data_IF_090559372112
#
_entry.id   IF_090559372112
#
_cell.length_a   1.000
_cell.length_b   1.000
_cell.length_c   1.000
_cell.angle_alpha   90.00
_cell.angle_beta   90.00
_cell.angle_gamma   90.00
#
_symmetry.space_group_name_H-M   'P 1'
#
loop_
_entity.id
_entity.type
_entity.pdbx_description
1 polymer ?
#
# COMPACT_ATOMS: atom_id res chain seq x y z
N UNK A 1 -9.61 -8.82 9.52
CA UNK A 1 -9.25 -8.52 8.62
C UNK A 1 -9.56 -9.89 7.54
N UNK A 2 -9.00 -9.10 6.29
CA UNK A 2 -8.92 -9.99 4.97
C UNK A 2 -8.47 -10.75 4.38
N UNK A 3 -8.35 -11.85 4.01
CA UNK A 3 -6.98 -11.96 3.25
C UNK A 3 -7.25 -13.21 1.86
N UNK A 4 -7.17 -12.61 0.49
CA UNK A 4 -7.73 -13.50 -0.61
C UNK A 4 -6.51 -14.79 -1.10
N UNK A 5 -5.37 -14.79 -0.23
CA UNK A 5 -4.25 -15.58 -0.35
C UNK A 5 -4.64 -16.65 0.62
N UNK A 6 -5.34 -16.67 1.75
CA UNK A 6 -5.91 -17.52 2.98
C UNK A 6 -6.76 -18.42 2.19
N UNK A 7 -6.69 -19.79 2.37
CA UNK A 7 -7.43 -20.70 1.54
C UNK A 7 -8.42 -21.00 2.67
N UNK A 8 -8.38 -20.56 4.01
CA UNK A 8 -8.93 -20.78 5.16
C UNK A 8 -8.84 -20.05 5.92
N UNK A 9 -10.73 -19.63 6.65
CA UNK A 9 -10.56 -18.02 7.66
C UNK A 9 -10.10 -19.02 9.22
N UNK A 10 -9.27 -17.92 9.59
CA UNK A 10 -8.67 -18.07 10.65
C UNK A 10 -8.89 -17.38 11.68
N UNK A 11 -9.21 -17.44 13.04
CA UNK A 11 -9.27 -16.85 14.36
C UNK A 11 -8.12 -17.17 15.44
N UNK A 12 -8.17 -16.13 16.07
CA UNK A 12 -7.52 -16.10 17.35
C UNK A 12 -8.13 -16.43 18.45
N UNK A 13 -7.32 -17.28 19.04
CA UNK A 13 -7.57 -17.53 20.74
C UNK A 13 -8.96 -16.56 21.69
N UNK A 14 -8.15 -15.42 21.65
CA UNK A 14 -8.99 -14.22 22.07
C UNK A 14 -10.05 -13.87 21.42
N UNK A 15 -11.26 -14.73 20.02
CA UNK A 15 -12.21 -14.64 20.11
C UNK A 15 -13.46 -15.91 20.30
N UNK A 16 -12.51 -16.91 21.80
CA UNK A 16 -13.57 -17.43 22.14
C UNK A 16 -13.77 -17.43 23.80
N UNK A 17 -14.92 -17.48 24.41
CA UNK A 17 -15.06 -17.22 25.99
C UNK A 17 -14.54 -18.30 26.67
N UNK A 18 -13.69 -19.97 25.61
CA UNK A 18 -13.41 -20.93 26.46
C UNK A 18 -12.43 -21.26 25.71
N UNK A 19 -11.33 -21.91 26.54
CA UNK A 19 -10.22 -22.92 25.57
C UNK A 19 -10.98 -23.61 24.33
N UNK A 20 -10.97 -23.25 22.84
CA UNK A 20 -11.34 -23.95 21.46
C UNK A 20 -11.25 -25.13 21.72
N UNK A 21 -11.78 -26.61 21.21
CA UNK A 21 -11.45 -27.45 21.10
C UNK A 21 -11.43 -27.70 19.76
N UNK A 22 -9.68 -28.11 19.42
CA UNK A 22 -9.03 -28.69 18.36
C UNK A 22 -10.21 -29.64 17.82
N UNK A 23 -10.62 -29.61 16.49
CA UNK A 23 -11.59 -30.59 15.74
C UNK A 23 -10.79 -31.59 14.67
N UNK A 24 -9.61 -30.89 14.38
CA UNK A 24 -9.16 -31.64 13.25
C UNK A 24 -7.74 -31.07 13.11
N UNK A 25 -6.49 -31.37 12.18
CA UNK A 25 -5.42 -30.46 11.74
C UNK A 25 -5.35 -30.57 10.53
N UNK A 26 -5.61 -29.76 9.84
CA UNK A 26 -5.57 -29.08 8.23
C UNK A 26 -4.18 -29.04 7.99
N UNK A 27 -3.79 -29.53 6.37
CA UNK A 27 -2.41 -28.77 5.92
C UNK A 27 -3.01 -27.78 4.69
N UNK A 28 -2.65 -26.24 4.80
CA UNK A 28 -2.75 -25.39 3.86
C UNK A 28 -1.85 -25.10 3.22
N UNK A 29 -2.06 -25.14 2.08
CA UNK A 29 -0.43 -24.34 1.31
C UNK A 29 -0.72 -22.62 0.90
N UNK A 30 0.76 -22.36 1.16
CA UNK A 30 0.86 -21.21 0.47
C UNK A 30 1.11 -20.19 -0.63
N UNK A 31 0.88 -19.59 -1.28
CA UNK A 31 1.45 -19.15 -2.31
C UNK A 31 2.92 -19.50 -3.10
N UNK A 32 3.53 -19.07 -1.76
CA UNK A 32 5.15 -19.42 -1.90
C UNK A 32 5.31 -21.03 -2.16
N UNK A 33 4.30 -21.72 -1.39
CA UNK A 33 4.73 -23.24 -1.93
C UNK A 33 4.80 -23.81 -0.32
N UNK A 34 4.86 -22.92 0.67
CA UNK A 34 4.52 -23.80 1.79
C UNK A 34 3.11 -24.46 2.44
N UNK A 35 3.58 -25.90 3.07
CA UNK A 35 2.47 -26.42 3.74
C UNK A 35 2.58 -26.09 5.54
N UNK A 36 1.38 -25.16 5.77
CA UNK A 36 1.29 -25.22 7.19
C UNK A 36 0.14 -25.97 7.31
N UNK A 37 0.46 -26.54 8.75
CA UNK A 37 -0.30 -27.28 9.70
C UNK A 37 -1.20 -26.45 10.36
N UNK A 38 -2.77 -26.45 10.21
CA UNK A 38 -3.46 -25.51 11.21
C UNK A 38 -4.42 -26.63 12.00
N UNK A 39 -4.62 -25.92 13.30
CA UNK A 39 -5.62 -26.32 14.11
C UNK A 39 -6.71 -26.21 13.55
N UNK A 40 -7.59 -26.89 13.53
CA UNK A 40 -9.18 -26.33 12.82
C UNK A 40 -10.01 -26.42 14.03
N UNK A 41 -10.83 -25.52 14.55
CA UNK A 41 -11.62 -25.16 15.80
C UNK A 41 -13.28 -24.76 14.95
N UNK A 42 -14.30 -24.91 15.71
CA UNK A 42 -15.93 -24.19 15.34
C UNK A 42 -15.84 -22.83 16.14
N UNK A 43 -15.38 -21.76 15.18
CA UNK A 43 -15.50 -20.48 15.36
C UNK A 43 -17.14 -19.91 15.03
N UNK A 44 -17.36 -19.49 16.42
CA UNK A 44 -18.93 -18.97 16.75
C UNK A 44 -19.59 -18.36 15.43
N UNK A 45 -20.79 -18.27 15.06
CA UNK A 45 -20.90 -17.25 14.05
C UNK A 45 -20.40 -15.74 13.90
N UNK A 46 -19.85 -14.87 13.17
CA UNK A 46 -20.03 -13.34 13.40
C UNK A 46 -20.39 -12.72 12.83
N UNK A 47 -21.02 -11.19 13.63
CA UNK A 47 -21.51 -10.40 13.14
C UNK A 47 -20.58 -9.09 12.68
N UNK A 48 -20.96 -8.35 11.43
CA UNK A 48 -20.39 -7.08 11.14
C UNK A 48 -21.55 -6.52 10.06
N UNK A 49 -21.60 -5.49 10.88
CA UNK A 49 -22.51 -4.21 11.03
C UNK A 49 -24.02 -5.41 10.85
N UNK A 50 -24.45 -5.28 9.33
CA UNK A 50 -25.87 -5.48 9.36
C UNK A 50 -25.39 -7.16 8.62
N UNK A 51 -23.95 -7.45 8.21
CA UNK A 51 -23.84 -8.77 7.69
C UNK A 51 -23.95 -10.09 8.90
N UNK A 52 -24.10 -11.11 8.76
CA UNK A 52 -24.08 -12.33 9.41
C UNK A 52 -23.53 -13.31 8.97
N UNK A 53 -22.29 -13.55 9.43
CA UNK A 53 -21.45 -15.07 9.46
C UNK A 53 -22.23 -16.26 10.03
N UNK A 54 -22.81 -17.29 9.56
CA UNK A 54 -22.96 -18.56 10.23
C UNK A 54 -21.89 -18.96 10.80
N UNK A 55 -22.00 -19.71 12.15
CA UNK A 55 -20.52 -20.58 12.45
C UNK A 55 -20.13 -21.62 11.32
N UNK A 56 -19.07 -21.04 11.39
CA UNK A 56 -17.96 -21.94 10.48
C UNK A 56 -16.73 -22.32 10.78
N UNK A 57 -15.79 -23.72 10.29
CA UNK A 57 -15.13 -24.32 10.70
C UNK A 57 -13.88 -23.08 10.18
N UNK A 58 -12.63 -22.63 12.00
CA UNK A 58 -11.92 -22.05 11.16
C UNK A 58 -10.20 -22.57 11.77
N UNK A 59 -9.65 -21.91 11.28
CA UNK A 59 -8.14 -22.62 11.58
C UNK A 59 -7.33 -21.44 12.69
N UNK A 60 -6.84 -22.02 13.94
CA UNK A 60 -6.76 -21.60 14.97
C UNK A 60 -5.40 -20.88 14.86
N UNK A 61 -5.33 -18.92 14.98
CA UNK A 61 -3.62 -18.77 15.28
C UNK A 61 -3.29 -18.71 16.35
N UNK A 62 -2.34 -17.94 16.47
CA UNK A 62 -2.14 -17.48 18.01
C UNK A 62 -2.34 -16.13 18.02
N UNK A 63 -2.86 -15.59 19.04
CA UNK A 63 -3.04 -14.14 19.26
C UNK A 63 -3.66 -13.72 20.66
N UNK A 64 -3.68 -12.61 21.51
CA UNK A 64 -4.45 -12.77 22.70
C UNK A 64 -5.73 -11.75 22.68
N UNK A 65 -5.66 -10.87 21.42
CA UNK A 65 -6.54 -9.97 20.97
C UNK A 65 -7.65 -10.92 20.08
N UNK A 66 -9.18 -10.58 20.21
CA UNK A 66 -9.38 -11.23 19.30
C UNK A 66 -9.40 -10.32 17.87
N UNK A 67 -8.87 -11.11 16.99
CA UNK A 67 -9.46 -11.36 15.70
C UNK A 67 -9.18 -12.03 14.76
N UNK A 68 -10.28 -12.21 13.54
CA UNK A 68 -10.66 -13.29 12.62
C UNK A 68 -9.94 -12.52 11.46
N UNK A 69 -9.27 -13.32 10.39
CA UNK A 69 -9.22 -12.83 9.08
C UNK A 69 -9.96 -14.04 8.23
N UNK A 70 -10.72 -13.00 7.47
CA UNK A 70 -11.87 -13.93 6.05
C UNK A 70 -10.78 -13.84 5.01
N UNK A 71 -11.22 -15.58 4.95
CA UNK A 71 -10.74 -16.13 3.90
C UNK A 71 -10.88 -16.59 2.64
N UNK A 72 -10.62 -17.29 1.80
CA UNK A 72 -11.43 -17.43 0.27
C UNK A 72 -12.78 -18.33 0.38
N UNK A 73 -12.58 -19.22 1.67
CA UNK A 73 -13.74 -20.15 2.00
C UNK A 73 -14.90 -19.20 2.29
N UNK A 74 -14.99 -17.93 2.32
CA UNK A 74 -15.70 -16.84 3.17
C UNK A 74 -15.83 -15.85 2.37
N UNK A 75 -14.98 -15.64 1.34
CA UNK A 75 -14.57 -14.04 0.88
C UNK A 75 -15.40 -14.55 -1.03
N UNK A 76 -14.68 -16.02 -1.55
CA UNK A 76 -14.98 -16.09 -2.68
C UNK A 76 -16.42 -16.16 -3.44
N UNK A 77 -17.63 -16.12 -2.04
CA UNK A 77 -18.82 -15.73 -2.57
C UNK A 77 -19.44 -14.54 -2.75
N UNK A 78 -18.48 -13.53 -2.39
CA UNK A 78 -19.22 -11.62 -2.81
C UNK A 78 -18.06 -10.97 -3.46
N UNK A 79 -18.22 -9.63 -3.49
CA UNK A 79 -17.84 -8.48 -4.11
C UNK A 79 -16.80 -7.85 -3.40
N UNK A 80 -15.62 -7.83 -2.91
CA UNK A 80 -15.15 -6.86 -1.33
C UNK A 80 -14.97 -5.91 -2.53
N UNK A 81 -15.49 -4.93 -1.95
CA UNK A 81 -15.59 -3.21 -1.83
C UNK A 81 -14.39 -2.83 -0.76
N UNK A 82 -13.26 -1.79 -1.12
CA UNK A 82 -12.63 -1.53 -0.41
C UNK A 82 -12.61 -0.04 -0.74
N UNK A 83 -12.95 0.84 0.21
CA UNK A 83 -12.96 2.13 0.15
C UNK A 83 -11.77 2.95 0.74
N UNK A 84 -10.77 3.37 0.38
CA UNK A 84 -9.27 3.69 0.72
C UNK A 84 -10.01 5.19 1.74
N UNK A 85 -10.19 5.87 1.49
CA UNK A 85 -10.10 7.09 1.96
C UNK A 85 -11.34 6.85 3.73
N UNK A 86 -12.57 6.12 3.77
CA UNK A 86 -13.00 6.24 4.75
C UNK A 86 -12.40 5.03 5.61
N UNK A 87 -11.27 4.03 4.81
CA UNK A 87 -11.05 2.94 5.17
C UNK A 87 -11.97 1.56 5.72
N UNK A 88 -12.89 1.59 4.72
CA UNK A 88 -13.97 0.81 4.80
C UNK A 88 -14.40 -0.54 3.96
N UNK A 89 -14.54 -1.72 4.30
CA UNK A 89 -14.55 -2.83 3.66
C UNK A 89 -16.06 -3.59 3.86
N UNK A 90 -17.01 -3.56 2.90
CA UNK A 90 -17.66 -3.93 2.51
C UNK A 90 -18.10 -5.25 1.57
N UNK A 91 -18.72 -6.04 2.02
CA UNK A 91 -19.02 -7.59 1.15
C UNK A 91 -20.21 -7.12 0.39
N UNK A 92 -20.27 -6.88 -0.94
CA UNK A 92 -21.57 -7.23 -1.93
C UNK A 92 -21.92 -8.40 -2.93
N UNK A 93 -23.05 -8.74 -3.69
CA UNK A 93 -23.51 -9.10 -4.06
C UNK A 93 -22.41 -9.37 -5.07
N UNK A 94 -21.99 -10.42 -6.02
CA UNK A 94 -21.38 -10.29 -7.46
C UNK A 94 -22.42 -9.82 -7.95
N UNK A 95 -21.53 -8.99 -9.33
CA UNK A 95 -22.24 -8.68 -10.87
C UNK A 95 -21.44 -9.50 -11.66
N UNK A 96 -22.63 -9.72 -12.84
CA UNK A 96 -21.43 -10.39 -13.66
C UNK A 96 -20.66 -8.97 -14.36
N UNK A 97 -19.67 -9.75 -15.07
CA UNK A 97 -17.92 -8.89 -15.64
C UNK A 97 -18.34 -7.41 -16.53
N UNK A 98 -19.68 -8.00 -17.32
CA UNK A 98 -20.03 -6.79 -18.06
C UNK A 98 -20.73 -5.51 -17.47
N UNK A 99 -21.52 -5.66 -16.30
CA UNK A 99 -22.00 -4.95 -15.64
C UNK A 99 -20.93 -4.08 -14.81
N UNK A 100 -20.09 -4.55 -14.40
CA UNK A 100 -18.28 -3.71 -14.57
C UNK A 100 -18.02 -2.88 -15.33
N UNK A 101 -17.30 -3.37 -16.68
CA UNK A 101 -17.15 -2.87 -17.52
C UNK A 101 -18.17 -1.43 -18.10
N UNK A 102 -19.51 -2.24 -17.82
CA UNK A 102 -20.33 -0.79 -18.44
C UNK A 102 -20.24 0.17 -17.52
N UNK A 103 -20.08 -0.01 -15.97
CA UNK A 103 -20.04 0.92 -15.16
C UNK A 103 -18.70 1.64 -15.49
N UNK A 104 -17.73 1.12 -15.58
CA UNK A 104 -16.77 1.86 -15.70
C UNK A 104 -16.74 2.65 -16.94
N UNK A 105 -17.37 2.32 -18.21
CA UNK A 105 -17.43 2.88 -19.39
C UNK A 105 -18.39 4.24 -18.95
N UNK A 106 -18.91 4.38 -18.29
CA UNK A 106 -19.92 5.41 -17.46
C UNK A 106 -19.33 6.29 -16.43
N UNK A 107 -18.47 6.37 -16.09
CA UNK A 107 -17.67 6.94 -15.27
C UNK A 107 -16.89 7.98 -15.84
N UNK A 108 -17.69 9.39 -15.23
CA UNK A 108 -17.38 10.79 -15.59
C UNK A 108 -16.46 11.17 -14.98
N UNK A 109 -16.27 11.45 -13.67
CA UNK A 109 -15.41 12.06 -12.69
C UNK A 109 -14.22 11.14 -12.01
N UNK A 110 -14.33 9.82 -12.52
CA UNK A 110 -13.36 8.86 -12.08
C UNK A 110 -12.56 8.24 -13.00
N UNK A 111 -11.58 7.93 -12.97
CA UNK A 111 -10.68 6.76 -13.81
C UNK A 111 -10.85 5.37 -13.33
N UNK A 112 -11.85 4.43 -13.77
CA UNK A 112 -12.26 3.14 -13.46
C UNK A 112 -11.26 2.24 -14.59
N UNK A 113 -10.73 1.69 -14.01
CA UNK A 113 -9.78 0.53 -14.69
C UNK A 113 -10.78 -1.32 -13.97
N UNK A 114 -10.97 -2.08 -15.05
CA UNK A 114 -11.73 -3.40 -14.92
C UNK A 114 -10.07 -4.28 -15.20
N UNK A 115 -9.98 -4.96 -14.46
CA UNK A 115 -8.39 -5.53 -14.43
C UNK A 115 -9.44 -7.30 -14.36
N UNK A 116 -8.55 -8.40 -15.59
CA UNK A 116 -8.92 -9.59 -15.31
C UNK A 116 -8.07 -10.71 -14.23
N UNK A 117 -9.21 -11.19 -13.78
CA UNK A 117 -8.41 -12.32 -12.58
C UNK A 117 -8.67 -13.09 -12.81
N UNK A 118 -7.68 -14.18 -12.92
CA UNK A 118 -7.68 -14.99 -13.88
C UNK A 118 -7.30 -16.48 -12.21
N UNK A 119 -8.07 -17.54 -12.14
CA UNK A 119 -7.74 -18.03 -10.76
C UNK A 119 -6.34 -19.18 -11.30
N UNK A 120 -5.45 -19.64 -9.83
CA UNK A 120 -4.76 -20.77 -9.95
C UNK A 120 -5.67 -21.92 -9.46
N UNK A 121 -5.17 -23.17 -10.83
CA UNK A 121 -6.09 -24.18 -10.76
C UNK A 121 -6.14 -25.06 -9.82
N UNK A 122 -5.42 -25.38 -8.70
CA UNK A 122 -5.42 -25.93 -7.89
C UNK A 122 -6.17 -25.41 -6.59
N UNK A 123 -5.70 -24.05 -6.22
CA UNK A 123 -6.41 -23.73 -4.74
C UNK A 123 -6.88 -22.18 -5.22
N UNK A 124 -7.31 -21.62 -6.33
CA UNK A 124 -8.32 -20.74 -6.72
C UNK A 124 -7.54 -19.13 -6.39
N UNK A 125 -6.52 -19.29 -6.24
CA UNK A 125 -5.74 -17.60 -5.74
C UNK A 125 -6.36 -16.89 -6.89
N UNK A 126 -6.50 -15.75 -6.37
CA UNK A 126 -6.39 -14.76 -7.77
C UNK A 126 -4.88 -14.09 -8.65
N UNK A 127 -5.00 -14.28 -9.38
CA UNK A 127 -4.04 -14.00 -10.49
C UNK A 127 -3.59 -12.89 -11.45
N UNK A 128 -3.26 -12.29 -11.03
CA UNK A 128 -3.16 -10.89 -12.34
C UNK A 128 -2.00 -11.09 -13.05
N UNK A 129 -2.08 -10.37 -13.98
CA UNK A 129 -1.08 -10.45 -14.99
C UNK A 129 -0.11 -9.36 -14.31
N UNK A 130 1.32 -9.20 -14.30
CA UNK A 130 2.11 -8.58 -14.15
C UNK A 130 3.22 -8.67 -14.92
N UNK A 131 4.07 -7.18 -15.07
CA UNK A 131 4.81 -6.81 -15.91
C UNK A 131 5.87 -5.63 -15.04
N UNK A 132 6.77 -6.65 -14.90
CA UNK A 132 8.09 -6.12 -14.30
C UNK A 132 8.76 -4.91 -14.93
N UNK A 133 9.39 -4.14 -14.96
CA UNK A 133 10.99 -3.81 -15.88
C UNK A 133 11.65 -3.25 -15.51
N UNK A 134 12.94 -3.23 -15.27
CA UNK A 134 14.47 -3.25 -14.44
C UNK A 134 15.67 -3.23 -16.19
N UNK A 135 15.90 -1.81 -16.06
CA UNK A 135 16.97 -1.28 -16.88
C UNK A 135 16.78 -2.08 -18.01
N UNK A 136 15.62 -2.32 -19.15
CA UNK A 136 15.37 -3.16 -20.29
C UNK A 136 15.58 -4.81 -19.93
N UNK A 137 15.57 -5.30 -18.99
CA UNK A 137 14.76 -6.71 -18.35
C UNK A 137 13.60 -6.71 -18.25
N UNK A 138 12.54 -7.62 -17.98
CA UNK A 138 11.11 -7.72 -18.56
C UNK A 138 10.97 -8.66 -18.01
N UNK A 139 9.94 -8.75 -17.04
CA UNK A 139 9.53 -10.34 -16.43
C UNK A 139 7.82 -10.04 -16.58
N UNK A 140 6.75 -10.81 -17.47
CA UNK A 140 5.49 -10.83 -17.61
C UNK A 140 5.27 -11.93 -17.28
N UNK A 141 4.69 -11.95 -15.64
CA UNK A 141 4.42 -13.30 -15.64
C UNK A 141 2.96 -13.26 -14.41
N UNK A 142 2.15 -14.31 -14.17
CA UNK A 142 0.89 -14.44 -12.73
C UNK A 142 1.87 -14.06 -11.34
N UNK A 143 1.30 -13.32 -11.02
CA UNK A 143 1.29 -12.88 -9.12
C UNK A 143 0.07 -13.04 -8.86
N UNK A 144 0.07 -13.54 -7.53
CA UNK A 144 -1.13 -13.38 -6.49
C UNK A 144 -1.34 -11.95 -6.14
N UNK A 145 -2.49 -12.04 -6.22
CA UNK A 145 -3.32 -10.70 -5.60
C UNK A 145 -3.73 -10.69 -4.16
N UNK A 146 -2.41 -9.82 -3.36
CA UNK A 146 -2.61 -9.69 -1.82
C UNK A 146 -3.64 -9.10 -0.98
N UNK A 147 -4.35 -9.00 -0.45
CA UNK A 147 -5.40 -8.26 0.50
C UNK A 147 -4.31 -7.96 1.60
N UNK A 148 -3.26 -8.59 1.91
CA UNK A 148 -2.95 -8.68 3.80
C UNK A 148 -1.03 -8.09 3.30
N UNK A 149 -0.89 -8.18 2.15
CA UNK A 149 0.80 -7.90 2.12
C UNK A 149 0.74 -6.61 1.83
N UNK A 150 1.43 -5.57 2.67
CA UNK A 150 1.48 -3.77 2.12
C UNK A 150 2.69 -3.82 1.04
N UNK A 151 3.60 -5.04 1.13
CA UNK A 151 5.05 -4.78 -0.21
C UNK A 151 4.56 -6.33 -0.58
N UNK A 152 5.06 -5.90 -2.58
CA UNK A 152 4.46 -6.84 -3.68
C UNK A 152 5.73 -7.64 -3.17
N UNK A 153 5.70 -8.99 -3.71
CA UNK A 153 7.02 -9.90 -3.46
C UNK A 153 7.22 -10.85 -4.83
N UNK A 154 8.19 -11.46 -4.82
CA UNK A 154 8.91 -11.80 -5.75
C UNK A 154 9.37 -13.31 -5.87
N UNK A 155 8.99 -14.70 -6.46
CA UNK A 155 10.17 -15.69 -6.85
C UNK A 155 11.35 -15.69 -7.11
N UNK A 156 12.68 -15.39 -6.15
CA UNK A 156 13.59 -15.25 -6.51
C UNK A 156 14.12 -16.33 -8.16
N UNK A 157 13.65 -17.60 -8.21
CA UNK A 157 13.96 -17.92 -9.67
C UNK A 157 13.25 -17.05 -10.65
N UNK A 158 11.87 -16.82 -10.55
CA UNK A 158 11.51 -16.06 -11.45
C UNK A 158 12.10 -14.21 -11.67
N UNK A 159 12.53 -13.94 -11.24
CA UNK A 159 13.54 -12.61 -10.97
C UNK A 159 14.34 -13.09 -11.92
N UNK A 160 15.37 -13.79 -11.32
CA UNK A 160 16.38 -14.10 -11.93
C UNK A 160 16.83 -14.69 -13.70
N UNK A 161 15.52 -15.87 -14.15
CA UNK A 161 14.77 -16.23 -15.33
C UNK A 161 14.91 -15.20 -16.04
N UNK A 162 14.02 -14.05 -15.75
CA UNK A 162 13.92 -12.72 -16.37
C UNK A 162 15.01 -11.61 -16.32
N UNK A 163 16.07 -12.33 -15.79
CA UNK A 163 17.30 -11.18 -15.69
C UNK A 163 17.22 -9.99 -14.92
N UNK A 164 16.12 -10.12 -13.83
CA UNK A 164 15.99 -8.78 -12.77
C UNK A 164 17.20 -8.88 -11.99
N UNK A 165 18.03 -7.30 -11.62
CA UNK A 165 19.26 -7.89 -10.46
C UNK A 165 18.54 -7.68 -9.33
N UNK A 166 19.03 -8.25 -8.32
CA UNK A 166 18.64 -7.69 -7.00
C UNK A 166 20.14 -6.80 -6.17
N UNK A 167 19.94 -6.43 -5.38
CA UNK A 167 21.00 -5.96 -4.29
C UNK A 167 22.28 -4.78 -5.00
N UNK A 168 23.00 -5.48 -4.68
CA UNK A 168 24.01 -4.66 -5.56
C UNK A 168 24.29 -5.01 -6.76
N UNK A 169 23.80 -6.31 -7.34
CA UNK A 169 24.04 -6.69 -8.94
C UNK A 169 23.30 -5.55 -10.23
N UNK A 170 22.58 -4.38 -9.03
CA UNK A 170 21.76 -3.68 -9.93
C UNK A 170 23.25 -2.57 -10.58
N UNK A 171 24.25 -2.46 -9.81
CA UNK A 171 24.99 -1.92 -10.45
C UNK A 171 25.92 -2.71 -11.27
N UNK A 172 26.03 -3.90 -11.74
CA UNK A 172 26.81 -4.63 -12.32
C UNK A 172 27.18 -3.55 -14.10
N UNK A 173 27.86 -4.07 -14.78
CA UNK A 173 28.10 -3.74 -15.62
C UNK A 173 27.59 -1.65 -15.74
N UNK A 174 27.73 -1.29 -14.69
CA UNK A 174 27.38 0.56 -14.62
C UNK A 174 28.70 0.75 -14.11
N UNK A 175 29.61 1.64 -14.56
CA UNK A 175 30.91 2.66 -14.42
C UNK A 175 30.65 3.24 -13.01
N UNK A 176 31.08 2.67 -11.98
CA UNK A 176 31.00 3.08 -10.60
C UNK A 176 31.83 4.67 -10.82
N UNK A 177 31.97 5.54 -10.22
CA UNK A 177 32.96 6.71 -9.99
C UNK A 177 34.19 5.91 -9.04
N UNK A 178 35.39 6.12 -9.58
CA UNK A 178 36.19 6.00 -8.78
C UNK A 178 36.15 6.79 -7.16
N UNK A 179 36.90 5.45 -6.21
CA UNK A 179 36.69 5.84 -4.64
C UNK A 179 35.05 5.85 -4.35
N UNK A 180 33.58 5.53 -5.26
CA UNK A 180 32.26 5.78 -4.60
C UNK A 180 32.40 4.45 -3.96
N UNK A 181 32.21 4.83 -2.24
CA UNK A 181 32.44 3.75 -1.01
C UNK A 181 30.80 3.03 -1.01
N UNK A 182 30.10 2.46 -1.34
CA UNK A 182 28.60 2.04 -1.11
C UNK A 182 28.06 2.39 0.44
N UNK A 183 27.10 2.49 0.38
CA UNK A 183 27.10 2.90 1.91
C UNK A 183 26.79 1.29 2.75
N UNK A 184 26.68 1.12 3.90
CA UNK A 184 27.14 -0.30 4.18
C UNK A 184 25.38 -0.90 4.12
N UNK A 185 24.13 0.35 4.33
CA UNK A 185 23.25 -0.28 4.35
C UNK A 185 22.76 -0.92 2.85
N UNK A 186 23.44 -0.42 1.58
CA UNK A 186 22.79 -1.04 0.64
C UNK A 186 23.69 -2.36 0.70
N UNK A 187 24.33 -2.91 1.18
CA UNK A 187 25.00 -4.33 0.97
C UNK A 187 23.93 -5.37 1.50
N UNK A 188 22.85 -4.87 2.63
CA UNK A 188 21.76 -5.22 2.94
C UNK A 188 20.47 -5.22 2.37
N UNK A 189 20.62 -4.74 1.27
CA UNK A 189 19.28 -4.51 0.16
C UNK A 189 19.73 -5.82 -0.41
N UNK A 190 18.17 -6.78 -0.18
CA UNK A 190 18.20 -7.80 -1.09
C UNK A 190 17.10 -7.58 -1.70
N UNK A 191 16.44 -6.71 -1.82
CA UNK A 191 15.05 -6.60 -3.16
C UNK A 191 15.61 -6.19 -4.98
N UNK A 192 14.33 -6.77 -5.42
CA UNK A 192 14.73 -6.21 -6.53
C UNK A 192 13.91 -5.18 -7.24
N UNK A 193 14.88 -4.28 -7.45
CA UNK A 193 14.54 -2.82 -7.82
C UNK A 193 13.59 -3.48 -8.82
N UNK A 194 12.55 -1.85 -9.57
CA UNK A 194 12.05 -1.76 -10.91
C UNK A 194 11.84 -0.75 -11.48
N UNK A 195 11.95 -0.32 -12.67
CA UNK A 195 11.47 1.25 -13.28
C UNK A 195 9.96 1.08 -13.76
N UNK A 196 9.56 0.28 -13.45
CA UNK A 196 8.08 -0.30 -13.34
C UNK A 196 7.33 -1.52 -12.87
N UNK A 197 6.23 -1.70 -12.38
CA UNK A 197 5.42 -2.57 -12.23
C UNK A 197 4.01 -2.36 -12.55
N UNK A 198 3.73 -2.87 -13.50
CA UNK A 198 2.51 -2.62 -14.13
C UNK A 198 1.70 -3.81 -14.40
N UNK A 199 0.07 -3.49 -13.89
CA UNK A 199 -1.34 -4.70 -14.38
C UNK A 199 -1.68 -4.46 -15.17
N UNK A 200 -1.96 -3.24 -15.68
CA UNK A 200 -2.13 -3.09 -17.10
C UNK A 200 -1.42 -1.66 -17.72
N UNK A 201 -1.66 -1.51 -18.68
CA UNK A 201 -0.74 -0.08 -19.84
C UNK A 201 -1.35 0.91 -18.88
N UNK A 202 -0.75 1.44 -18.41
CA UNK A 202 -0.79 2.96 -17.53
C UNK A 202 -1.54 2.84 -15.82
N UNK A 203 -1.99 1.65 -15.55
CA UNK A 203 -1.83 0.80 -14.29
C UNK A 203 -1.05 -0.09 -13.47
N UNK A 204 -0.41 0.90 -12.92
CA UNK A 204 1.03 0.60 -12.21
C UNK A 204 1.74 1.58 -11.69
N UNK A 205 2.44 0.76 -10.92
CA UNK A 205 3.78 1.93 -10.02
C UNK A 205 4.75 2.06 -10.92
N UNK A 206 5.93 3.10 -10.97
CA UNK A 206 6.68 3.30 -11.72
C UNK A 206 8.00 3.60 -10.22
N UNK A 207 9.36 3.15 -10.27
CA UNK A 207 9.93 2.91 -9.18
C UNK A 207 9.64 2.33 -8.25
N UNK A 208 10.47 1.55 -7.46
CA UNK A 208 10.02 0.67 -6.15
C UNK A 208 10.71 -0.83 -6.39
N UNK A 209 10.27 -1.63 -5.30
CA UNK A 209 11.14 -2.74 -5.32
C UNK A 209 10.27 -4.18 -4.87
N UNK A 210 10.67 -5.16 -5.29
CA UNK A 210 9.88 -6.49 -5.04
C UNK A 210 10.94 -6.92 -3.79
N UNK A 211 10.27 -7.54 -2.69
CA UNK A 211 10.70 -8.03 -1.46
C UNK A 211 10.95 -9.77 -2.69
N UNK A 212 12.08 -10.06 -2.60
CA UNK A 212 12.63 -11.56 -2.60
C UNK A 212 11.95 -12.34 -1.43
N UNK A 213 11.10 -13.45 -2.03
CA UNK A 213 10.63 -14.43 -0.92
C UNK A 213 11.47 -15.85 -0.78
N UNK A 214 12.78 -15.55 0.15
CA UNK A 214 13.32 -17.03 0.68
C UNK A 214 12.49 -18.26 0.60
N UNK A 215 12.80 -19.30 -0.04
CA UNK A 215 12.07 -20.74 0.03
C UNK A 215 11.03 -20.69 -0.77
N UNK A 216 10.70 -19.89 -1.66
CA UNK A 216 9.34 -20.01 -2.54
C UNK A 216 9.59 -20.84 -3.96
N UNK A 217 8.37 -21.81 -3.46
CA UNK A 217 8.80 -23.38 -3.87
C UNK A 217 7.35 -23.73 -5.36
N UNK A 218 6.63 -22.39 -5.21
CA UNK A 218 5.36 -22.77 -5.96
C UNK A 218 6.24 -22.41 -7.70
N UNK A 219 6.17 -23.40 -8.50
CA UNK A 219 7.01 -22.88 -9.88
C UNK A 219 5.82 -22.45 -11.08
N UNK A 220 4.19 -22.42 -10.48
CA UNK A 220 3.47 -21.35 -11.51
C UNK A 220 2.97 -20.48 -11.02
N UNK A 221 3.76 -19.89 -9.67
CA UNK A 221 3.12 -18.22 -9.67
C UNK A 221 4.96 -17.44 -9.58
N UNK A 222 4.74 -15.95 -10.17
CA UNK A 222 6.06 -15.50 -10.25
C UNK A 222 6.20 -14.59 -9.11
N UNK A 223 5.30 -14.09 -7.65
CA UNK A 223 5.05 -13.33 -7.07
C UNK A 223 3.77 -13.47 -6.50
N UNK A 224 3.54 -12.35 -5.31
CA UNK A 224 2.37 -11.48 -4.81
C UNK A 224 2.46 -10.01 -5.21
N UNK A 225 1.08 -9.64 -5.52
CA UNK A 225 1.52 -8.13 -5.29
C UNK A 225 0.58 -7.34 -4.33
N UNK A 226 1.25 -6.66 -3.48
CA UNK A 226 0.73 -6.09 -2.47
C UNK A 226 -0.27 -4.55 -2.34
N UNK A 227 -0.34 -4.29 -1.31
CA UNK A 227 -0.92 -2.97 -1.93
C UNK A 227 -0.44 -2.06 -1.54
N UNK A 228 1.35 -1.78 -1.87
CA UNK A 228 2.13 -1.22 -2.36
C UNK A 228 1.15 -0.61 -3.93
N UNK A 229 0.98 -1.36 -4.59
CA UNK A 229 0.59 -1.58 -6.21
C UNK A 229 -0.62 -1.10 -6.29
N UNK A 230 -1.87 -1.45 -5.71
CA UNK A 230 -3.24 -1.43 -5.64
C UNK A 230 -3.74 -0.52 -4.72
N UNK A 231 -2.79 -0.57 -3.04
CA UNK A 231 -3.66 0.21 -2.32
C UNK A 231 -3.82 1.74 -2.06
N UNK A 232 -3.40 2.19 -3.06
CA UNK A 232 -4.05 3.87 -3.97
C UNK A 232 -5.33 3.58 -4.85
N UNK A 233 -6.04 2.89 -5.06
CA UNK A 233 -7.31 2.81 -5.58
C UNK A 233 -8.14 2.75 -4.65
N UNK A 234 -9.53 3.27 -4.91
CA UNK A 234 -10.87 2.07 -3.73
C UNK A 234 -10.66 1.13 -5.12
N UNK A 235 -10.72 -0.02 -4.09
CA UNK A 235 -10.57 -1.27 -4.98
C UNK A 235 -12.21 -2.06 -5.00
N UNK A 236 -12.66 -2.98 -6.10
CA UNK A 236 -13.68 -4.39 -6.35
C UNK A 236 -12.81 -5.33 -6.42
N UNK A 237 -12.68 -6.11 -5.79
CA UNK A 237 -12.66 -7.70 -5.79
C UNK A 237 -13.31 -8.45 -6.10
N UNK A 238 -14.18 -8.90 -7.52
CA UNK A 238 -15.04 -9.67 -7.29
C UNK A 238 -14.55 -11.06 -8.24
N UNK A 239 -14.25 -12.14 -7.40
CA UNK A 239 -13.70 -13.15 -7.95
C UNK A 239 -14.68 -14.06 -8.27
N UNK A 240 -16.32 -14.30 -7.97
CA UNK A 240 -17.31 -14.97 -8.90
C UNK A 240 -16.42 -14.48 -10.30
N UNK A 241 -16.51 -12.89 -10.79
CA UNK A 241 -16.76 -12.29 -11.84
C UNK A 241 -15.91 -12.40 -12.22
N UNK A 242 -14.33 -12.70 -11.98
CA UNK A 242 -13.01 -12.21 -12.41
C UNK A 242 -12.89 -11.37 -12.68
N UNK A 243 -13.02 -10.13 -11.71
CA UNK A 243 -12.73 -9.02 -11.66
C UNK A 243 -12.08 -8.55 -10.57
N UNK A 244 -10.64 -7.73 -11.03
CA UNK A 244 -10.83 -6.47 -10.27
C UNK A 244 -11.13 -5.24 -11.03
N UNK A 245 -11.71 -4.11 -10.03
CA UNK A 245 -12.24 -3.39 -10.45
C UNK A 245 -11.36 -2.13 -9.76
N UNK A 246 -10.32 -1.14 -10.11
CA UNK A 246 -10.01 -0.16 -9.24
C UNK A 246 -9.96 1.41 -10.14
N UNK A 247 -10.48 2.01 -9.04
CA UNK A 247 -11.04 3.51 -9.13
C UNK A 247 -10.16 4.59 -8.49
N UNK A 248 -10.31 5.99 -8.68
CA UNK A 248 -9.75 6.94 -8.31
C UNK A 248 -10.30 8.40 -8.94
N UNK A 249 -10.33 9.10 -8.60
CA UNK A 249 -10.49 10.53 -8.78
C UNK A 249 -9.93 10.53 -10.07
N UNK A 250 -10.39 11.39 -10.94
CA UNK A 250 -10.14 11.71 -12.82
C UNK A 250 -8.77 12.54 -12.19
N UNK A 251 -7.67 12.19 -12.73
CA UNK A 251 -6.22 12.97 -12.72
C UNK A 251 -6.25 13.74 -14.06
N UNK A 252 -6.10 14.86 -13.96
CA UNK A 252 -5.83 15.45 -15.10
C UNK A 252 -4.16 16.34 -15.03
N UNK A 253 -3.57 15.69 -16.02
CA UNK A 253 -2.39 16.60 -16.29
C UNK A 253 -2.49 17.93 -16.58
N UNK A 254 -1.88 18.89 -15.93
CA UNK A 254 -2.03 20.21 -16.02
C UNK A 254 -0.76 21.00 -15.74
N UNK A 255 0.62 21.05 -17.04
CA UNK A 255 1.51 21.59 -16.97
C UNK A 255 2.70 20.86 -16.01
N UNK A 256 2.81 21.88 -15.17
CA UNK A 256 3.85 21.38 -13.93
C UNK A 256 3.01 20.39 -13.24
N UNK A 257 2.17 21.01 -12.48
CA UNK A 257 1.19 20.58 -10.95
C UNK A 257 -0.20 19.64 -11.96
N UNK A 258 -0.11 18.55 -11.41
CA UNK A 258 -1.64 17.52 -11.12
C UNK A 258 -2.62 18.13 -10.53
N UNK A 259 -3.75 18.34 -11.55
CA UNK A 259 -5.34 18.56 -11.04
C UNK A 259 -6.18 17.47 -10.50
N UNK A 260 -6.87 17.34 -9.83
CA UNK A 260 -7.67 15.93 -9.77
C UNK A 260 -9.10 16.67 -10.28
N UNK A 261 -10.09 15.63 -10.81
CA UNK A 261 -11.65 16.41 -10.61
C UNK A 261 -12.13 15.47 -9.44
N UNK A 262 -12.90 15.64 -8.67
CA UNK A 262 -13.87 14.46 -8.15
C UNK A 262 -15.39 15.01 -7.50
N UNK A 263 -16.22 14.86 -8.20
CA UNK A 263 -17.90 15.39 -8.41
C UNK A 263 -17.77 16.82 -9.22
N UNK A 264 -17.85 17.94 -8.40
CA UNK A 264 -17.93 19.52 -8.72
C UNK A 264 -16.91 19.72 -8.51
N UNK A 265 -15.64 19.58 -7.39
CA UNK A 265 -14.63 19.91 -6.81
C UNK A 265 -13.34 19.45 -8.07
N UNK A 266 -13.10 20.68 -8.62
CA UNK A 266 -11.98 20.76 -9.69
C UNK A 266 -10.45 21.11 -9.04
N UNK A 267 -9.33 20.82 -9.24
CA UNK A 267 -8.23 21.38 -8.67
C UNK A 267 -7.22 20.63 -7.91
N UNK A 268 -6.13 21.39 -7.42
CA UNK A 268 -4.96 20.52 -6.68
C UNK A 268 -5.65 19.68 -5.82
N UNK A 269 -6.39 20.77 -4.47
CA UNK A 269 -7.10 20.20 -3.22
C UNK A 269 -7.81 19.08 -3.58
N UNK A 270 -8.54 18.65 -4.51
CA UNK A 270 -9.57 17.62 -4.73
C UNK A 270 -8.41 16.46 -5.46
N UNK A 271 -6.88 16.33 -5.24
CA UNK A 271 -6.15 15.13 -5.33
C UNK A 271 -6.15 14.94 -3.64
N UNK A 272 -6.93 15.57 -3.24
CA UNK A 272 -6.35 15.33 -1.85
C UNK A 272 -7.40 14.69 -1.01
N UNK A 273 -8.01 13.92 0.09
CA UNK A 273 -8.60 13.34 0.70
C UNK A 273 -7.95 12.83 2.43
N UNK A 274 -9.12 13.78 3.64
CA UNK A 274 -8.82 13.72 4.75
C UNK A 274 -10.15 12.82 5.55
N UNK A 275 -9.73 12.01 6.17
CA UNK A 275 -11.53 11.96 6.97
C UNK A 275 -10.57 11.81 8.29
N UNK A 276 -11.42 12.17 9.34
CA UNK A 276 -10.59 12.62 10.47
C UNK A 276 -11.65 13.03 11.45
N UNK A 277 -11.95 11.87 12.78
CA UNK A 277 -13.38 11.97 13.46
C UNK A 277 -12.77 11.49 14.64
N UNK A 278 -13.32 12.28 15.84
CA UNK A 278 -12.61 11.67 17.56
C UNK A 278 -13.21 10.24 17.19
N UNK A 279 -12.26 9.62 18.15
CA UNK A 279 -11.97 8.38 18.89
C UNK A 279 -12.03 8.25 20.21
N UNK A 280 -11.92 7.37 21.24
CA UNK A 280 -11.78 6.73 22.42
C UNK A 280 -9.89 7.42 22.45
N UNK A 281 -8.96 7.05 21.63
CA UNK A 281 -7.70 7.16 21.83
C UNK A 281 -7.51 8.73 21.47
N UNK A 282 -7.76 9.54 20.62
CA UNK A 282 -7.94 10.74 20.33
C UNK A 282 -8.85 11.17 19.23
N UNK A 283 -7.93 11.70 17.98
CA UNK A 283 -8.29 12.16 16.91
C UNK A 283 -7.51 10.98 15.57
N UNK A 284 -9.04 10.15 15.30
CA UNK A 284 -8.49 9.35 14.33
C UNK A 284 -8.62 10.33 13.11
N UNK A 285 -7.66 10.22 12.29
CA UNK A 285 -6.85 10.50 10.48
C UNK A 285 -7.13 9.41 9.67
N UNK A 286 -7.40 9.03 8.69
CA UNK A 286 -7.01 8.76 7.30
C UNK A 286 -7.02 9.82 6.22
N UNK A 287 -5.54 9.71 5.54
CA UNK A 287 -5.54 10.47 4.20
C UNK A 287 -5.31 9.37 3.29
N UNK A 288 -5.63 10.39 2.12
CA UNK A 288 -5.31 10.22 0.88
C UNK A 288 -4.92 10.47 -0.13
N UNK A 289 -3.92 10.30 -0.98
CA UNK A 289 -3.05 11.29 -1.50
C UNK A 289 -3.75 10.40 -3.47
N UNK A 290 -4.32 10.99 -4.10
CA UNK A 290 -4.60 10.55 -5.61
C UNK A 290 -4.10 10.61 -6.68
N UNK A 291 -2.84 11.34 -6.74
CA UNK A 291 -2.36 12.04 -7.37
C UNK A 291 -0.47 11.31 -6.83
N UNK A 292 0.93 11.88 -8.02
CA UNK A 292 1.74 11.26 -7.83
C UNK A 292 2.58 12.62 -7.02
N UNK A 293 3.41 12.46 -6.30
CA UNK A 293 4.35 13.29 -5.68
C UNK A 293 5.25 13.21 -6.01
N UNK A 294 5.77 13.42 -7.25
CA UNK A 294 7.53 13.47 -7.52
C UNK A 294 8.29 14.01 -6.40
N UNK A 295 8.14 15.07 -5.57
CA UNK A 295 9.18 15.67 -4.77
C UNK A 295 8.76 15.57 -3.46
N UNK A 296 7.59 14.51 -3.59
CA UNK A 296 7.05 14.05 -1.76
C UNK A 296 6.39 15.54 -1.02
N UNK A 297 6.03 15.52 -0.19
CA UNK A 297 5.06 16.99 0.28
C UNK A 297 5.05 16.53 1.79
N UNK A 298 4.28 17.47 2.18
CA UNK A 298 3.15 17.27 3.56
C UNK A 298 1.87 17.75 3.38
N UNK A 299 0.91 17.51 3.37
CA UNK A 299 -0.21 18.03 3.87
C UNK A 299 -0.54 18.46 5.80
N UNK A 300 -0.85 19.81 5.87
CA UNK A 300 -1.44 20.31 6.96
C UNK A 300 -2.71 20.36 7.04
N UNK A 301 -3.35 20.22 8.63
CA UNK A 301 -4.47 20.24 9.00
C UNK A 301 -4.75 21.23 9.67
N UNK A 302 -6.00 21.62 9.60
CA UNK A 302 -6.70 22.63 10.72
C UNK A 302 -7.69 21.75 11.20
N UNK A 303 -7.03 22.00 12.86
CA UNK A 303 -7.59 20.73 13.56
C UNK A 303 -8.34 21.68 14.65
N UNK A 304 -9.95 20.80 14.51
CA UNK A 304 -10.94 21.94 14.90
C UNK A 304 -11.12 21.50 17.05
N UNK A 305 -10.32 22.73 17.43
CA UNK A 305 -10.79 22.26 18.90
C UNK A 305 -12.07 21.92 19.83
N UNK A 306 -11.88 21.31 20.83
CA UNK A 306 -12.61 20.98 21.53
C UNK A 306 -13.73 22.88 21.68
N UNK A 307 -13.08 23.80 22.84
CA UNK A 307 -13.40 25.11 22.79
C UNK A 307 -13.33 25.81 21.44
N UNK A 308 -14.31 26.99 21.41
CA UNK A 308 -14.15 27.81 20.52
C UNK A 308 -13.14 29.18 21.10
N UNK A 309 -12.41 29.51 20.20
CA UNK A 309 -11.05 30.49 20.55
C UNK A 309 -10.09 29.72 20.91
N UNK A 310 -9.57 28.53 21.24
CA UNK A 310 -8.64 28.08 21.59
C UNK A 310 -7.24 28.10 20.30
N UNK A 311 -6.27 28.27 20.77
CA UNK A 311 -5.40 29.05 19.74
C UNK A 311 -4.33 27.90 19.17
N UNK A 312 -4.49 26.96 18.42
CA UNK A 312 -3.71 25.72 18.08
C UNK A 312 -2.06 26.69 18.49
N UNK A 313 -1.55 25.69 19.16
CA UNK A 313 0.05 25.94 19.49
C UNK A 313 0.81 25.30 18.81
N UNK A 314 0.02 24.16 18.07
CA UNK A 314 0.69 22.86 16.84
C UNK A 314 0.46 23.12 15.98
N UNK A 315 1.50 22.57 15.03
CA UNK A 315 0.73 22.53 13.47
C UNK A 315 1.07 20.70 13.81
N UNK A 316 0.01 20.54 12.81
CA UNK A 316 -0.59 18.80 12.50
C UNK A 316 -0.65 18.22 11.14
N UNK A 317 -0.15 17.15 10.58
CA UNK A 317 -0.38 16.96 9.38
C UNK A 317 0.75 15.66 8.86
N UNK A 318 0.61 15.21 7.91
CA UNK A 318 1.01 13.78 7.09
C UNK A 318 1.94 14.37 6.27
N UNK A 319 3.28 13.59 6.19
CA UNK A 319 4.12 13.87 5.39
C UNK A 319 4.51 12.84 4.36
N UNK A 320 4.90 12.93 3.01
CA UNK A 320 4.80 11.70 2.21
C UNK A 320 5.79 11.82 1.60
N UNK A 321 7.08 10.35 1.45
CA UNK A 321 8.12 10.71 0.14
C UNK A 321 8.13 10.44 -1.18
N UNK A 322 9.40 11.49 -1.73
CA UNK A 322 9.45 11.74 -3.09
C UNK A 322 8.99 10.27 -3.94
N UNK A 323 8.85 10.43 -5.21
CA UNK A 323 7.90 9.54 -6.22
C UNK A 323 6.60 8.50 -5.76
N UNK A 324 5.93 9.40 -4.38
CA UNK A 324 4.61 8.39 -4.23
C UNK A 324 4.02 8.61 -5.43
N UNK A 325 3.13 8.03 -5.97
CA UNK A 325 2.39 7.77 -7.15
C UNK A 325 1.01 7.92 -6.21
N UNK A 326 0.78 8.45 -4.92
CA UNK A 326 -1.07 8.27 -4.16
C UNK A 326 -0.24 7.69 -3.44
N UNK A 327 -0.52 7.90 -2.07
CA UNK A 327 -0.61 6.83 -0.70
C UNK A 327 -1.55 6.82 -0.10
N UNK A 328 -2.15 5.97 1.09
CA UNK A 328 -3.27 6.08 1.77
C UNK A 328 -2.11 5.96 3.07
N UNK A 329 -2.38 6.71 3.61
CA UNK A 329 -2.48 6.87 5.49
C UNK A 329 -3.19 6.69 6.40
N UNK A 330 -3.13 5.90 7.54
CA UNK A 330 -3.64 6.22 8.70
C UNK A 330 -3.20 6.75 10.16
N UNK A 331 -3.89 7.39 10.74
CA UNK A 331 -2.80 7.79 12.12
C UNK A 331 -3.55 7.89 13.35
N UNK A 332 -3.56 7.76 14.29
CA UNK A 332 -3.92 8.26 15.92
C UNK A 332 -3.55 9.06 16.69
N UNK A 333 -4.00 10.45 16.79
CA UNK A 333 -3.35 11.65 17.25
C UNK A 333 -3.94 11.48 19.12
N UNK A 334 -3.64 11.77 19.87
CA UNK A 334 -1.78 11.53 20.21
C UNK A 334 -1.35 10.07 20.03
N UNK A 335 -0.12 10.15 19.43
CA UNK A 335 1.09 8.74 19.82
C UNK A 335 1.39 8.79 21.57
N UNK A 336 1.82 7.74 21.53
CA UNK A 336 2.61 7.43 22.77
C UNK A 336 3.82 8.48 23.06
N UNK A 337 4.62 8.87 22.27
CA UNK A 337 5.89 9.38 22.36
C UNK A 337 5.08 10.76 22.49
N UNK A 338 4.21 11.40 21.61
CA UNK A 338 4.08 13.05 21.72
C UNK A 338 3.65 13.08 23.15
N UNK A 339 2.95 12.32 23.65
CA UNK A 339 2.39 12.58 24.86
C UNK A 339 3.45 12.90 25.67
N UNK A 340 4.81 12.60 25.98
CA UNK A 340 6.19 12.38 26.53
C UNK A 340 6.27 13.84 25.99
N UNK A 341 6.52 14.04 24.42
CA UNK A 341 7.38 14.75 24.38
C UNK A 341 7.03 16.16 24.35
N UNK A 342 5.57 16.61 24.51
CA UNK A 342 4.82 18.12 23.83
C UNK A 342 3.60 17.41 24.16
N UNK A 343 3.16 17.82 26.09
CA UNK A 343 2.03 17.25 26.39
C UNK A 343 1.12 18.31 26.09
N UNK A 344 1.45 19.64 25.69
CA UNK A 344 0.33 20.51 25.32
C UNK A 344 -0.35 20.26 24.04
N UNK A 345 0.72 19.78 22.89
CA UNK A 345 -0.22 19.28 21.82
C UNK A 345 -0.78 18.28 22.26
N UNK A 346 -0.42 16.94 22.82
CA UNK A 346 -0.73 15.59 22.78
C UNK A 346 -2.23 15.98 23.49
N UNK A 347 -2.74 16.88 24.24
CA UNK A 347 -4.02 16.89 25.09
C UNK A 347 -5.01 17.99 24.14
N UNK A 348 -4.39 18.70 23.23
CA UNK A 348 -5.49 19.28 22.31
C UNK A 348 -6.00 18.31 21.76
N UNK A 349 -4.91 17.42 20.87
CA UNK A 349 -5.18 16.62 20.10
C UNK A 349 -6.44 15.39 20.63
N UNK A 350 -5.86 14.78 21.86
CA UNK A 350 -6.99 13.99 22.57
C UNK A 350 -8.51 14.89 22.35
N UNK A 351 -8.56 15.67 22.53
CA UNK A 351 -9.75 16.49 22.65
C UNK A 351 -10.48 17.07 21.51
N UNK A 352 -9.98 16.88 20.53
CA UNK A 352 -10.35 17.61 19.23
C UNK A 352 -11.35 16.93 18.46
N UNK A 353 -12.09 17.93 18.22
CA UNK A 353 -13.73 17.11 17.51
C UNK A 353 -13.49 16.95 16.03
N UNK A 354 -11.89 17.31 15.00
CA UNK A 354 -12.41 16.84 13.82
C UNK A 354 -11.38 17.54 13.18
N UNK A 355 -10.75 17.76 12.21
CA UNK A 355 -9.90 18.42 11.19
C UNK A 355 -10.23 18.00 9.57
N UNK A 356 -9.77 19.30 8.90
CA UNK A 356 -9.91 19.77 7.57
C UNK A 356 -8.45 19.59 7.23
N UNK A 357 -8.51 19.52 5.64
CA UNK A 357 -7.47 20.08 5.12
C UNK A 357 -7.33 21.21 4.75
N UNK A 358 -6.01 22.06 5.00
CA UNK A 358 -5.53 23.18 5.44
C UNK A 358 -4.72 23.68 3.95
N UNK A 359 -3.42 22.51 3.92
CA UNK A 359 -2.95 23.03 2.69
C UNK A 359 -1.95 22.16 1.92
N UNK A 360 -1.36 21.99 1.12
CA UNK A 360 -0.31 20.93 0.86
C UNK A 360 0.94 22.27 0.17
N UNK A 361 2.29 21.32 0.64
CA UNK A 361 3.28 22.33 0.52
C UNK A 361 4.39 21.16 -0.30
N UNK A 362 4.26 20.58 -1.79
CA UNK A 362 5.69 20.06 -2.19
C UNK A 362 6.95 20.47 -2.16
N UNK A 363 7.33 19.58 -1.24
CA UNK A 363 8.63 19.98 -1.13
C UNK A 363 9.70 19.07 -0.31
N UNK A 364 10.94 18.66 -0.35
CA UNK A 364 11.55 17.07 0.45
C UNK A 364 11.69 17.20 1.81
N UNK A 365 10.42 16.38 2.67
CA UNK A 365 10.59 16.81 4.24
C UNK A 365 11.53 16.07 4.85
N UNK A 366 12.42 16.38 5.23
CA UNK A 366 13.85 15.75 6.00
C UNK A 366 13.63 15.60 7.32
N UNK A 367 12.43 16.13 7.69
CA UNK A 367 11.86 15.96 9.51
C UNK A 367 11.67 14.86 9.47
N UNK A 368 10.44 13.99 8.91
CA UNK A 368 9.88 12.88 9.12
C UNK A 368 10.20 12.29 7.93
N UNK A 369 11.36 11.21 7.50
CA UNK A 369 11.18 10.93 6.25
C UNK A 369 10.39 9.31 5.85
N UNK A 370 9.52 9.90 4.82
CA UNK A 370 8.57 9.01 4.65
C UNK A 370 6.83 9.10 4.75
N UNK A 371 6.14 8.14 4.47
CA UNK A 371 4.50 8.40 5.20
C UNK A 371 4.50 8.03 6.52
N UNK A 372 4.62 9.56 7.26
CA UNK A 372 4.41 9.64 8.76
C UNK A 372 3.31 10.60 9.29
N UNK A 373 2.82 10.83 10.21
CA UNK A 373 1.94 11.85 10.85
C UNK A 373 3.31 12.50 11.63
N UNK A 374 3.17 13.70 12.08
CA UNK A 374 4.12 14.84 12.51
C UNK A 374 3.20 15.75 13.23
N UNK A 375 3.83 16.51 14.23
CA UNK A 375 3.21 17.19 15.04
C UNK A 375 4.47 18.14 15.40
N UNK A 376 4.39 19.15 15.31
CA UNK A 376 4.93 20.95 15.51
C UNK A 376 4.75 21.15 16.11
N UNK A 377 4.97 21.71 17.77
CA UNK A 377 5.27 22.70 18.56
C UNK A 377 5.43 23.98 17.68
N UNK A 378 4.86 24.97 17.89
CA UNK A 378 4.83 26.55 16.96
C UNK A 378 5.73 27.24 17.53
N UNK A 379 6.08 26.98 19.24
CA UNK A 379 6.30 27.93 20.26
C UNK A 379 8.24 27.41 20.42
N UNK A 380 8.19 26.01 20.75
CA UNK A 380 9.35 25.48 20.71
C UNK A 380 10.08 25.04 19.38
N UNK A 381 9.65 24.77 18.47
CA UNK A 381 9.57 24.60 16.84
C UNK A 381 9.97 23.12 16.88
N UNK A 382 9.38 22.48 17.83
CA UNK A 382 10.01 20.93 18.07
C UNK A 382 8.77 20.40 17.36
N UNK A 383 9.93 19.01 16.47
CA UNK A 383 8.86 17.98 15.57
C UNK A 383 8.82 16.89 16.17
N UNK A 384 7.71 15.95 16.39
CA UNK A 384 7.88 14.39 16.60
C UNK A 384 6.98 14.07 15.22
N UNK A 385 7.26 12.69 15.40
CA UNK A 385 6.90 12.11 14.14
C UNK A 385 6.25 10.70 14.66
N UNK A 386 5.39 10.12 13.97
CA UNK A 386 4.96 8.25 13.82
C UNK A 386 4.98 8.02 12.10
N UNK A 387 5.75 7.51 11.92
CA UNK A 387 5.44 7.01 11.01
C UNK A 387 5.05 5.06 10.36
N UNK A 388 4.73 5.34 9.38
CA UNK A 388 3.75 3.67 9.24
C UNK A 388 4.87 3.01 8.66
N UNK A 389 5.23 1.93 9.46
CA UNK A 389 5.83 0.52 9.05
C UNK A 389 7.72 0.79 10.08
N UNK A 390 7.66 1.27 10.71
CA UNK A 390 8.73 1.78 11.57
C UNK A 390 9.90 2.36 10.83
N UNK A 391 10.98 2.89 11.66
CA UNK A 391 11.94 3.88 10.76
C UNK A 391 13.75 3.47 10.48
N UNK A 392 12.44 2.09 10.29
CA UNK A 392 14.27 1.15 9.60
C UNK A 392 14.29 0.14 8.53
N UNK A 393 13.50 0.19 7.58
CA UNK A 393 13.68 -0.57 5.92
C UNK A 393 14.02 -0.37 4.56
N UNK A 394 13.16 1.24 4.93
CA UNK A 394 12.82 2.07 3.31
C UNK A 394 13.90 2.73 2.73
N UNK A 395 14.71 3.34 3.92
CA UNK A 395 15.66 4.60 3.75
C UNK A 395 17.00 4.44 2.58
N UNK A 396 17.56 3.34 3.25
CA UNK A 396 18.94 2.76 2.54
C UNK A 396 18.38 1.85 0.99
N UNK A 397 17.08 1.14 0.87
CA UNK A 397 16.52 1.12 -0.45
C UNK A 397 16.41 2.28 -0.96
N UNK A 398 15.65 3.41 -0.47
CA UNK A 398 15.13 4.48 -1.56
C UNK A 398 16.77 5.25 -1.73
N UNK A 399 17.45 4.70 -0.65
CA UNK A 399 18.73 5.83 -0.95
C UNK A 399 19.68 5.18 -2.37
N UNK A 400 19.47 3.55 -2.22
CA UNK A 400 20.09 2.89 -3.92
C UNK A 400 19.21 3.08 -4.69
N UNK A 401 18.05 3.28 -4.62
CA UNK A 401 17.16 3.51 -6.16
C UNK A 401 17.69 4.90 -6.24
N UNK A 402 17.60 5.80 -5.35
CA UNK A 402 18.06 6.95 -6.10
C UNK A 402 19.90 7.18 -6.80
N UNK A 403 21.04 6.42 -5.99
CA UNK A 403 21.86 6.33 -6.72
C UNK A 403 21.66 5.48 -7.96
N UNK A 404 21.19 4.50 -7.86
CA UNK A 404 20.90 3.73 -9.09
C UNK A 404 20.22 4.32 -10.67
N UNK A 405 19.31 5.46 -10.32
CA UNK A 405 18.58 6.45 -11.26
C UNK A 405 19.73 7.04 -11.79
N UNK A 406 20.44 8.01 -10.87
CA UNK A 406 21.27 8.50 -11.22
C UNK A 406 22.78 8.46 -12.10
N UNK A 407 22.91 7.28 -11.96
CA UNK A 407 23.81 5.93 -12.65
C UNK A 407 23.32 6.25 -14.46
N UNK A 408 21.95 5.49 -14.28
CA UNK A 408 21.44 5.41 -15.63
C UNK A 408 21.13 6.14 -16.34
N UNK A 409 20.58 7.59 -15.47
CA UNK A 409 20.20 8.32 -16.40
C UNK A 409 21.35 8.96 -16.79
N UNK A 410 22.78 9.51 -16.07
CA UNK A 410 24.02 9.87 -16.79
C UNK A 410 24.08 8.64 -18.08
N UNK A 411 23.97 7.63 -17.83
CA UNK A 411 24.56 6.97 -19.09
C UNK A 411 23.95 6.88 -20.23
N UNK A 412 22.58 7.23 -20.10
CA UNK A 412 21.25 7.46 -20.70
C UNK A 412 21.61 8.70 -21.97
N UNK A 413 22.08 9.94 -20.98
CA UNK A 413 22.42 11.07 -21.55
C UNK A 413 23.95 11.19 -22.04
N UNK A 414 24.68 10.20 -21.79
CA UNK A 414 26.15 9.66 -22.52
C UNK A 414 25.89 9.09 -23.66
N UNK A 415 25.53 7.99 -23.89
CA UNK A 415 24.94 7.66 -25.24
C UNK A 415 23.76 8.30 -26.27
N UNK A 416 22.94 9.19 -25.84
CA UNK A 416 22.40 9.80 -26.54
C UNK A 416 23.56 11.02 -26.84
N UNK A 417 24.46 11.66 -26.02
CA UNK A 417 25.50 12.53 -26.90
C UNK A 417 26.55 11.97 -27.87
N UNK A 418 26.31 10.68 -27.38
CA UNK A 418 27.58 9.55 -28.40
C UNK A 418 26.60 9.92 -30.03
N UNK A 419 25.91 9.65 -29.74
CA UNK A 419 24.44 9.45 -30.80
C UNK A 419 24.03 10.67 -31.77
N UNK A 420 24.38 11.80 -31.23
CA UNK A 420 24.32 12.96 -31.83
C UNK A 420 25.77 13.31 -32.97
N UNK A 421 25.39 13.37 -34.34
CA UNK A 421 26.31 13.75 -35.21
C UNK A 421 26.95 14.82 -35.03
N UNK A 422 28.71 15.04 -35.05
CA UNK A 422 29.47 15.69 -35.21
C UNK A 422 28.77 16.68 -35.80
N UNK A 423 28.27 17.70 -36.10
CA UNK A 423 28.60 19.18 -36.82
C UNK A 423 29.53 19.61 -37.87
N UNK A 424 29.75 19.58 -39.14
CA UNK A 424 30.78 19.27 -39.57
C UNK A 424 31.41 20.34 -40.53
#
# INVERSE_FOLDING_TARGET
>A
RVDVTALRTLATRGCFESEPQVRARVKVQTPAGEVLGIDEVALPGLRFDAAALPPLPAGLERGDGCEVTLAQDVVGAYALEVALAPRTLAFRATRPREAHLARAAQAIDHTVTVLELSREPRFDWPLLPVQVRQAGASLTAPFVLSTNDARSQVSPAAADGAGLKTGLGLFDGLPLPDGLELPQELRAFQGVAYDALELAPGVGVRQGSLRPVKGWTNPGLSGLVGGDVWGRFDATIDLPAGVLVLSRPRVLESGSFQRCQRGEALGEDACFELDAHPSAPGLETAVTVWRGLPLGGRLLFDVQPAQAGERLGCRVGITFPPQDRGASSAHVFPWARLAQTQPGCAELLRTAKGATLSAFEESPVDQCPGTCAFVQDLRSRQVSCECEGGAGSGEGERRLLELYRHLIERQQKAHERALEPEDP
#
